data_IF_085359336527
#
_entry.id   IF_085359336527
#
_cell.length_a   1.000
_cell.length_b   1.000
_cell.length_c   1.000
_cell.angle_alpha   90.00
_cell.angle_beta   90.00
_cell.angle_gamma   90.00
#
_symmetry.space_group_name_H-M   'P 1'
#
loop_
_entity.id
_entity.type
_entity.pdbx_description
1 polymer ?
#
# COMPACT_ATOMS: atom_id res chain seq x y z
N UNK A 1 15.63 4.86 -13.83
CA UNK A 1 15.84 3.71 -12.99
C UNK A 1 14.41 2.85 -13.23
N UNK A 2 14.65 1.82 -14.01
CA UNK A 2 12.94 1.23 -14.28
C UNK A 2 12.91 0.29 -12.91
N UNK A 3 14.06 -0.29 -12.16
CA UNK A 3 13.47 -1.58 -10.95
C UNK A 3 12.96 -0.38 -9.71
N UNK A 4 14.17 0.70 -9.65
CA UNK A 4 13.44 1.73 -8.68
C UNK A 4 11.59 1.95 -8.96
N UNK A 5 11.47 2.49 -10.22
CA UNK A 5 10.02 2.92 -10.15
C UNK A 5 8.50 1.80 -10.50
N UNK A 6 9.17 0.34 -11.07
CA UNK A 6 8.48 -0.68 -11.04
C UNK A 6 8.02 -0.97 -9.25
N UNK A 7 9.46 -0.65 -7.95
CA UNK A 7 9.09 -0.56 -6.95
C UNK A 7 8.37 0.19 -6.49
N UNK A 8 8.42 1.74 -6.90
CA UNK A 8 7.67 2.38 -6.30
C UNK A 8 5.75 2.48 -6.63
N UNK A 9 5.96 1.82 -8.20
CA UNK A 9 4.50 1.55 -8.41
C UNK A 9 3.59 0.08 -7.36
N UNK A 10 4.29 -0.53 -7.45
CA UNK A 10 3.82 -1.20 -6.57
C UNK A 10 3.60 -1.25 -4.89
N UNK A 11 4.38 -0.68 -4.48
CA UNK A 11 3.93 0.35 -3.56
C UNK A 11 2.93 1.03 -3.24
N UNK A 12 2.47 1.65 -4.48
CA UNK A 12 2.02 2.93 -4.63
C UNK A 12 0.22 1.76 -5.02
N UNK A 13 0.57 0.71 -5.51
CA UNK A 13 -0.87 -0.07 -6.03
C UNK A 13 -1.21 -0.47 -4.16
N UNK A 14 -0.11 -0.60 -3.79
CA UNK A 14 -0.62 -1.08 -2.31
C UNK A 14 -1.43 0.14 -1.55
N UNK A 15 -0.68 1.02 -1.79
CA UNK A 15 -1.14 2.35 -0.81
C UNK A 15 -3.06 2.80 -1.13
N UNK A 16 -2.84 2.53 -2.38
CA UNK A 16 -4.18 2.67 -3.28
C UNK A 16 -5.02 1.44 -2.69
N UNK A 17 -4.50 0.32 -2.64
CA UNK A 17 -5.24 -0.84 -1.82
C UNK A 17 -6.32 -1.73 -3.15
N UNK A 18 -5.27 -2.16 -4.22
CA UNK A 18 -5.78 -2.53 -5.33
C UNK A 18 -5.40 -4.12 -5.05
N UNK A 19 -6.56 -4.98 -5.39
CA UNK A 19 -6.33 -6.99 -4.91
C UNK A 19 -4.99 -7.21 -4.85
N UNK A 20 -4.85 -7.95 -4.48
CA UNK A 20 -3.44 -9.00 -4.30
C UNK A 20 -2.38 -8.02 -3.45
N UNK A 21 -2.70 -6.81 -2.46
CA UNK A 21 -1.41 -6.50 -1.82
C UNK A 21 -1.89 -6.11 -0.50
N UNK A 22 -1.34 -6.16 0.52
CA UNK A 22 -1.43 -6.21 1.98
C UNK A 22 -1.98 -4.89 1.94
N UNK A 23 -2.38 -3.51 1.60
CA UNK A 23 -2.87 -2.57 1.75
C UNK A 23 -4.85 -2.56 1.41
N UNK A 24 -4.69 -3.31 0.09
CA UNK A 24 -6.26 -4.01 0.24
C UNK A 24 -6.66 -4.73 1.58
N UNK A 25 -6.26 -5.05 1.69
CA UNK A 25 -6.55 -6.54 2.94
C UNK A 25 -7.14 -5.89 4.16
N UNK A 26 -6.16 -4.55 4.37
CA UNK A 26 -6.34 -3.97 5.86
C UNK A 26 -7.49 -2.83 5.80
N UNK A 27 -7.64 -2.25 4.59
CA UNK A 27 -8.71 -1.62 4.20
C UNK A 27 -9.92 -2.04 3.96
N UNK A 28 -10.63 -2.95 3.43
CA UNK A 28 -11.27 -4.04 2.65
C UNK A 28 -12.19 -4.25 4.62
N UNK A 29 -10.96 -5.31 5.75
CA UNK A 29 -11.81 -5.40 6.62
C UNK A 29 -11.84 -4.10 7.72
N UNK A 30 -11.42 -2.72 6.98
CA UNK A 30 -12.17 -1.65 7.56
C UNK A 30 -13.45 -0.97 7.48
N UNK A 31 -13.41 -1.18 6.09
CA UNK A 31 -14.30 -0.98 5.70
C UNK A 31 -15.54 -2.22 5.80
N UNK A 32 -15.49 -3.66 5.78
CA UNK A 32 -16.14 -4.38 6.46
C UNK A 32 -16.96 -4.36 7.54
N UNK A 33 -16.14 -3.95 8.75
CA UNK A 33 -16.24 -3.50 9.98
C UNK A 33 -17.20 -2.22 10.24
N UNK A 34 -16.48 -1.00 9.18
CA UNK A 34 -17.64 0.06 9.41
C UNK A 34 -18.94 -0.20 8.89
N UNK A 35 -19.19 -1.37 7.80
CA UNK A 35 -20.57 -1.16 7.25
C UNK A 35 -21.58 -2.46 8.23
N UNK A 36 -20.70 -2.58 9.07
CA UNK A 36 -21.03 -4.15 9.87
C UNK A 36 -21.77 -3.39 11.20
N UNK A 37 -21.24 -1.63 11.56
CA UNK A 37 -21.42 -1.45 12.57
C UNK A 37 -22.48 0.17 12.56
N UNK A 38 -23.17 0.03 11.07
CA UNK A 38 -24.06 1.26 10.09
C UNK A 38 -23.36 2.47 10.43
N UNK A 39 -21.90 2.51 10.31
CA UNK A 39 -20.94 3.69 10.15
C UNK A 39 -21.16 4.01 8.59
N UNK A 40 -22.03 4.15 7.91
CA UNK A 40 -22.04 4.71 6.58
C UNK A 40 -20.57 5.91 6.24
N UNK A 41 -20.88 7.06 7.22
CA UNK A 41 -19.55 8.22 6.89
C UNK A 41 -18.45 7.72 7.40
N UNK A 42 -17.69 6.65 7.87
CA UNK A 42 -16.67 6.14 8.15
C UNK A 42 -16.29 5.48 6.88
N UNK A 43 -17.20 4.42 6.40
CA UNK A 43 -17.21 3.59 5.35
C UNK A 43 -16.96 4.86 3.76
N UNK A 44 -17.52 5.58 3.57
CA UNK A 44 -16.81 6.98 2.76
C UNK A 44 -15.79 7.35 3.00
N UNK A 45 -15.48 7.90 4.49
CA UNK A 45 -14.39 8.87 4.37
C UNK A 45 -12.97 7.44 3.98
N UNK A 46 -13.18 5.93 4.00
CA UNK A 46 -12.02 5.23 3.95
C UNK A 46 -12.31 5.17 2.07
N UNK A 47 -13.02 4.68 1.62
CA UNK A 47 -13.07 5.12 -0.13
C UNK A 47 -12.71 6.05 -0.57
N UNK A 48 -13.24 7.27 0.11
CA UNK A 48 -12.45 8.58 -0.48
C UNK A 48 -11.14 9.01 -0.42
N UNK A 49 -10.60 8.16 0.59
CA UNK A 49 -8.98 8.11 1.27
C UNK A 49 -8.26 7.42 -0.07
N UNK A 50 -9.19 6.05 -0.12
CA UNK A 50 -8.13 5.25 -1.06
C UNK A 50 -8.69 6.33 -2.81
N UNK A 51 -9.51 6.90 -3.13
CA UNK A 51 -9.63 7.89 -4.86
C UNK A 51 -8.68 8.94 -4.64
N UNK A 52 -8.26 9.40 -3.14
CA UNK A 52 -7.31 10.51 -3.19
C UNK A 52 -5.69 9.80 -2.93
N UNK A 53 -5.51 8.45 -2.41
CA UNK A 53 -4.45 7.79 -2.92
C UNK A 53 -4.44 7.53 -4.27
N UNK A 54 -5.39 7.45 -5.17
CA UNK A 54 -5.00 7.11 -6.80
C UNK A 54 -4.50 8.27 -7.51
N UNK A 55 -5.00 9.35 -6.79
CA UNK A 55 -5.12 10.94 -7.25
C UNK A 55 -3.81 11.48 -7.10
N UNK A 56 -2.82 11.31 -5.83
CA UNK A 56 -1.69 11.75 -5.60
C UNK A 56 -0.37 10.52 -6.20
N UNK A 57 -0.33 9.00 -6.23
CA UNK A 57 0.05 8.27 -6.44
C UNK A 57 0.66 8.31 -8.20
N UNK A 58 -0.91 8.46 -8.83
CA UNK A 58 -0.75 8.44 -10.39
C UNK A 58 -0.68 10.17 -10.56
N UNK A 59 -0.21 10.41 -10.23
CA UNK A 59 0.52 12.26 -10.38
C UNK A 59 1.82 11.55 -10.31
N UNK A 60 2.80 10.98 -9.21
CA UNK A 60 4.43 10.56 -8.99
C UNK A 60 4.52 9.29 -10.40
N UNK A 61 3.79 8.15 -10.89
CA UNK A 61 3.98 7.55 -11.80
C UNK A 61 3.98 8.45 -13.29
N UNK A 62 2.68 9.62 -13.54
CA UNK A 62 3.29 10.57 -14.60
C UNK A 62 4.41 11.21 -14.38
N UNK A 63 4.88 11.80 -13.53
CA UNK A 63 6.07 12.69 -13.13
C UNK A 63 7.44 11.03 -13.30
N UNK A 64 7.38 10.22 -13.36
CA UNK A 64 8.28 9.16 -13.08
C UNK A 64 8.43 8.58 -14.34
N UNK A 65 7.51 8.04 -15.36
CA UNK A 65 7.09 7.17 -16.58
C UNK A 65 7.17 8.16 -18.21
N UNK A 66 6.32 9.22 -17.81
CA UNK A 66 5.91 10.43 -18.88
C UNK A 66 6.53 11.52 -19.29
N UNK A 67 7.31 12.11 -18.30
CA UNK A 67 7.81 13.51 -17.78
C UNK A 67 9.21 13.22 -19.11
N UNK A 68 10.05 13.67 -20.07
CA UNK A 68 11.33 14.00 -20.56
C UNK A 68 11.91 14.10 -19.68
N UNK A 69 13.37 14.01 -19.63
CA UNK A 69 14.49 14.50 -18.80
C UNK A 69 14.75 15.78 -19.65
N UNK A 70 14.86 16.70 -19.01
CA UNK A 70 15.73 17.88 -19.45
C UNK A 70 16.99 17.52 -19.88
N UNK A 71 17.41 17.90 -21.06
CA UNK A 71 18.47 17.65 -22.12
C UNK A 71 19.89 17.75 -21.52
N UNK A 72 20.10 18.81 -19.91
CA UNK A 72 21.18 18.78 -19.34
C UNK A 72 21.34 18.38 -18.54
N UNK A 73 20.88 17.24 -17.64
CA UNK A 73 20.96 16.69 -16.89
C UNK A 73 21.31 14.90 -16.67
N UNK A 74 22.45 15.01 -16.04
CA UNK A 74 23.14 13.84 -16.42
C UNK A 74 21.63 12.03 -15.96
N UNK A 75 22.10 11.55 -16.81
CA UNK A 75 21.32 10.07 -16.70
C UNK A 75 21.35 9.72 -15.47
N UNK A 76 20.04 9.21 -15.01
CA UNK A 76 19.65 8.93 -13.63
C UNK A 76 19.92 7.25 -13.56
N UNK A 77 20.53 6.65 -13.18
CA UNK A 77 21.32 5.46 -12.77
C UNK A 77 20.50 4.81 -11.68
N UNK A 78 20.08 3.74 -11.64
CA UNK A 78 19.37 2.87 -10.98
C UNK A 78 20.28 3.13 -9.30
N UNK A 79 19.18 3.13 -7.97
CA UNK A 79 19.39 2.90 -6.73
C UNK A 79 20.60 2.02 -6.66
N UNK A 80 21.54 2.28 -5.89
CA UNK A 80 22.69 0.78 -5.32
C UNK A 80 22.06 -0.49 -4.62
N UNK A 81 22.87 -1.33 -5.11
CA UNK A 81 22.12 -2.94 -4.61
C UNK A 81 22.08 -3.00 -3.04
N UNK A 82 22.46 -1.86 -1.87
CA UNK A 82 21.92 -1.89 -0.83
C UNK A 82 20.54 -1.14 -0.44
N UNK A 83 19.82 -1.08 -1.50
CA UNK A 83 18.79 0.04 -1.14
C UNK A 83 18.20 -0.81 -2.15
N UNK A 84 18.23 -1.25 -3.06
CA UNK A 84 16.94 -2.08 -3.86
C UNK A 84 16.70 -3.66 -3.43
N UNK A 85 17.68 -4.27 -2.39
CA UNK A 85 17.41 -5.73 -1.69
C UNK A 85 16.20 -5.41 -0.89
N UNK A 86 16.40 -4.68 0.27
CA UNK A 86 15.54 -4.36 0.73
C UNK A 86 14.42 -3.83 0.59
N UNK A 87 14.12 -2.90 -0.13
CA UNK A 87 12.97 -2.54 -1.11
C UNK A 87 12.32 -3.51 -1.50
N UNK A 88 12.82 -4.42 -2.37
CA UNK A 88 12.40 -5.53 -2.79
C UNK A 88 11.89 -6.36 -2.35
N UNK A 89 12.44 -6.86 -1.51
CA UNK A 89 11.99 -7.54 0.32
C UNK A 89 11.05 -7.54 1.06
N UNK A 90 10.62 -5.88 1.16
CA UNK A 90 9.32 -5.18 1.43
C UNK A 90 8.15 -5.46 0.40
N UNK A 91 8.47 -5.27 -0.83
CA UNK A 91 7.16 -5.22 -1.84
C UNK A 91 6.97 -6.48 -1.84
N UNK A 92 8.22 -7.81 -2.10
CA UNK A 92 7.70 -8.95 -2.14
C UNK A 92 6.95 -9.50 -0.75
N UNK A 93 7.08 -9.10 0.43
CA UNK A 93 6.43 -9.18 1.30
C UNK A 93 4.91 -9.12 1.36
N UNK A 94 5.02 -7.31 0.88
CA UNK A 94 3.47 -6.49 0.74
C UNK A 94 2.76 -7.40 -0.15
N UNK A 95 3.18 -7.75 -1.12
CA UNK A 95 2.05 -9.04 -2.68
C UNK A 95 1.59 -10.19 -1.97
N UNK A 96 2.78 -10.66 -1.00
CA UNK A 96 2.91 -12.05 -0.55
C UNK A 96 1.43 -11.89 0.55
N UNK A 97 1.84 -11.12 1.51
CA UNK A 97 0.52 -11.27 2.62
C UNK A 97 -0.65 -10.79 2.44
N UNK A 98 -0.93 -9.70 0.67
CA UNK A 98 -1.88 -9.38 0.02
C UNK A 98 -2.54 -10.91 -0.48
N UNK A 99 -1.91 -11.85 -0.94
CA UNK A 99 -2.30 -12.97 -1.29
C UNK A 99 -2.91 -14.49 -0.13
N UNK A 100 -1.37 -14.06 0.58
CA UNK A 100 -1.77 -14.98 1.80
C UNK A 100 -1.94 -13.99 3.21
N UNK A 101 -2.81 -13.64 3.41
CA UNK A 101 -3.21 -13.21 4.93
C UNK A 101 -3.13 -13.54 6.17
N UNK A 102 -3.19 -15.11 6.50
CA UNK A 102 -3.83 -15.81 7.53
C UNK A 102 -2.31 -15.25 8.68
N UNK A 103 -1.55 -15.03 8.45
CA UNK A 103 -0.52 -14.49 9.43
C UNK A 103 -0.63 -13.04 10.31
N UNK A 104 -0.75 -11.77 9.05
CA UNK A 104 -1.03 -11.29 9.37
C UNK A 104 -2.53 -10.59 9.99
N UNK A 105 -3.46 -10.82 9.72
CA UNK A 105 -4.73 -11.60 10.51
C UNK A 105 -5.14 -11.58 11.75
N UNK A 106 -4.53 -12.92 11.84
CA UNK A 106 -4.16 -13.93 12.96
C UNK A 106 -3.51 -13.13 14.36
N UNK A 107 -2.45 -12.34 13.53
CA UNK A 107 -1.81 -11.67 14.72
C UNK A 107 -2.30 -10.31 15.58
N UNK A 108 -3.47 -9.82 13.88
CA UNK A 108 -3.81 -8.73 14.05
C UNK A 108 -5.51 -9.20 15.54
N UNK A 109 -6.09 -10.01 15.15
CA UNK A 109 -7.32 -10.96 15.76
C UNK A 109 -6.75 -11.11 17.35
N UNK A 110 -5.49 -11.54 17.75
CA UNK A 110 -5.20 -11.73 18.81
C UNK A 110 -4.68 -10.45 19.51
N UNK A 111 -4.37 -9.82 18.74
CA UNK A 111 -4.12 -8.43 19.62
C UNK A 111 -5.06 -7.30 20.57
N UNK A 112 -6.64 -7.86 18.95
CA UNK A 112 -7.73 -7.42 19.52
C UNK A 112 -7.85 -8.21 20.51
N UNK A 113 -8.20 -9.32 20.54
CA UNK A 113 -8.86 -10.04 21.59
C UNK A 113 -7.95 -9.66 23.10
N UNK A 114 -6.96 -9.67 22.99
CA UNK A 114 -6.25 -8.98 24.11
C UNK A 114 -6.26 -7.40 24.73
N UNK A 115 -6.67 -6.78 23.73
CA UNK A 115 -6.95 -5.52 24.06
C UNK A 115 -8.64 -5.40 24.42
N UNK A 116 -9.45 -6.03 24.14
CA UNK A 116 -10.61 -6.28 24.31
C UNK A 116 -10.77 -7.36 25.47
N UNK A 117 -9.67 -7.97 26.27
CA UNK A 117 -9.83 -8.53 27.71
C UNK A 117 -9.30 -7.56 28.25
N UNK A 118 -8.62 -6.62 28.54
CA UNK A 118 -7.99 -5.53 29.08
C UNK A 118 -9.16 -4.23 29.17
N UNK A 119 -9.78 -4.32 28.46
CA UNK A 119 -10.75 -3.18 28.51
C UNK A 119 -11.87 -3.42 29.74
N UNK A 120 -12.25 -2.24 30.54
CA UNK A 120 -12.34 -2.55 31.95
C UNK A 120 -13.91 -2.41 31.48
#
# INVERSE_FOLDING_TARGET
>A
MPLSAAAFVIAGLSLIGVPLTAGFISKWYLLLATLEQDQWLLAGIIVVGSLLALGYVWRVIEQLYFRDSPHDRPAVREAPWSLLIPTWTVIAANVYFGIDSHLTLSLAERAMQALMEAAP
#
